data_IF_372321917052
#
_entry.id   IF_372321917052
#
_cell.length_a   1.000
_cell.length_b   1.000
_cell.length_c   1.000
_cell.angle_alpha   90.00
_cell.angle_beta   90.00
_cell.angle_gamma   90.00
#
_symmetry.space_group_name_H-M   'P 1'
#
loop_
_entity.id
_entity.type
_entity.pdbx_description
1 polymer ?
#
# COMPACT_ATOMS: atom_id res chain seq x y z
N UNK A 1 -7.81 -20.67 22.11
CA UNK A 1 -9.23 -19.36 20.81
C UNK A 1 -8.83 -18.69 19.98
N UNK A 2 -9.51 -18.80 18.71
CA UNK A 2 -8.84 -18.39 17.46
C UNK A 2 -9.46 -16.70 17.73
N UNK A 3 -8.50 -16.38 17.45
CA UNK A 3 -9.00 -14.33 17.50
C UNK A 3 -9.80 -14.02 15.98
N UNK A 4 -11.07 -13.90 16.16
CA UNK A 4 -11.47 -13.19 15.12
C UNK A 4 -10.95 -12.51 14.87
N UNK A 5 -11.06 -12.13 13.07
CA UNK A 5 -10.19 -10.84 12.57
C UNK A 5 -10.93 -9.41 12.80
N UNK A 6 -10.07 -8.89 13.42
CA UNK A 6 -10.44 -7.54 13.75
C UNK A 6 -11.11 -6.37 12.63
N UNK A 7 -12.10 -6.25 13.00
CA UNK A 7 -13.09 -5.31 11.98
C UNK A 7 -12.05 -3.67 11.23
N UNK A 8 -11.03 -3.77 11.85
CA UNK A 8 -10.47 -2.83 10.92
C UNK A 8 -9.78 -3.63 9.66
N UNK A 9 -9.83 -4.69 9.71
CA UNK A 9 -8.92 -5.34 8.81
C UNK A 9 -9.93 -6.00 7.70
N UNK A 10 -11.15 -6.54 8.50
CA UNK A 10 -12.00 -8.07 7.85
C UNK A 10 -12.07 -7.44 6.45
N UNK A 11 -12.24 -6.11 6.07
CA UNK A 11 -12.93 -5.42 4.74
C UNK A 11 -12.12 -5.81 3.61
N UNK A 12 -10.41 -6.27 3.83
CA UNK A 12 -9.55 -6.46 3.05
C UNK A 12 -9.69 -8.13 2.67
N UNK A 13 -10.44 -9.00 3.27
CA UNK A 13 -10.50 -10.62 2.69
C UNK A 13 -12.09 -10.37 2.37
N UNK A 14 -12.64 -9.60 1.86
CA UNK A 14 -14.17 -9.70 0.84
C UNK A 14 -13.17 -9.67 -0.36
N UNK A 15 -14.33 -10.11 -1.57
CA UNK A 15 -14.19 -10.80 -2.72
C UNK A 15 -13.56 -9.84 -3.57
N UNK A 16 -14.07 -8.46 -2.98
CA UNK A 16 -14.06 -7.24 -4.09
C UNK A 16 -12.80 -6.52 -3.99
N UNK A 17 -12.41 -6.26 -2.41
CA UNK A 17 -11.57 -5.33 -1.68
C UNK A 17 -10.68 -5.01 -2.48
N UNK A 18 -10.07 -5.91 -3.50
CA UNK A 18 -8.78 -5.44 -4.78
C UNK A 18 -9.37 -3.70 -5.68
N UNK A 19 -10.67 -4.09 -5.68
CA UNK A 19 -11.36 -2.87 -6.67
C UNK A 19 -10.78 -1.32 -6.21
N UNK A 20 -10.77 -1.34 -4.86
CA UNK A 20 -10.80 -0.24 -4.16
C UNK A 20 -9.40 0.56 -4.82
N UNK A 21 -8.06 -0.50 -4.70
CA UNK A 21 -6.86 0.43 -5.50
C UNK A 21 -7.32 0.27 -6.44
N UNK A 22 -7.69 0.03 -7.53
CA UNK A 22 -8.28 0.24 -8.72
C UNK A 22 -8.50 1.32 -9.27
N UNK A 23 -9.79 1.85 -8.52
CA UNK A 23 -10.68 2.95 -7.96
C UNK A 23 -9.93 4.02 -7.49
N UNK A 24 -9.27 3.88 -6.68
CA UNK A 24 -8.23 4.69 -6.07
C UNK A 24 -7.29 5.37 -6.98
N UNK A 25 -7.21 4.25 -7.56
CA UNK A 25 -5.62 4.78 -8.75
C UNK A 25 -6.42 5.51 -9.58
N UNK A 26 -7.41 4.96 -10.46
CA UNK A 26 -8.99 5.94 -11.40
C UNK A 26 -8.95 7.40 -10.89
N UNK A 27 -9.26 7.54 -9.20
CA UNK A 27 -9.56 8.85 -8.90
C UNK A 27 -8.71 9.84 -8.41
N UNK A 28 -7.40 9.35 -8.36
CA UNK A 28 -5.94 10.03 -8.28
C UNK A 28 -5.60 10.54 -9.52
N UNK A 29 -5.50 9.39 -11.11
CA UNK A 29 -5.18 9.78 -12.19
C UNK A 29 -6.41 10.94 -12.71
N UNK A 30 -7.39 10.70 -12.85
CA UNK A 30 -8.32 11.96 -13.21
C UNK A 30 -8.27 13.54 -12.31
N UNK A 31 -7.87 13.08 -11.23
CA UNK A 31 -7.45 14.53 -10.30
C UNK A 31 -6.16 15.13 -10.63
N UNK A 32 -5.41 14.57 -10.42
CA UNK A 32 -4.08 14.96 -11.43
C UNK A 32 -3.80 15.66 -12.39
N UNK A 33 -4.78 14.79 -13.51
CA UNK A 33 -4.66 15.20 -15.13
C UNK A 33 -5.60 16.11 -15.09
N UNK A 34 -6.16 16.93 -14.14
CA UNK A 34 -6.98 18.26 -14.13
C UNK A 34 -5.66 19.47 -13.87
N UNK A 35 -4.19 19.32 -13.85
CA UNK A 35 -3.11 20.41 -13.40
C UNK A 35 -2.05 19.64 -14.59
N UNK A 36 -2.09 18.07 -15.30
CA UNK A 36 -0.84 18.36 -15.48
C UNK A 36 -1.17 17.86 -17.15
N UNK A 37 -0.10 17.69 -17.83
CA UNK A 37 -0.01 16.76 -19.29
C UNK A 37 -0.57 15.26 -19.29
N UNK A 38 -0.98 14.57 -19.48
CA UNK A 38 -1.39 12.62 -19.60
C UNK A 38 -0.13 11.73 -18.97
N UNK A 39 0.87 12.64 -19.89
CA UNK A 39 2.18 11.74 -19.56
C UNK A 39 2.66 11.99 -17.86
N UNK A 40 2.60 13.50 -17.69
CA UNK A 40 3.27 13.60 -16.28
C UNK A 40 2.20 13.38 -15.02
N UNK A 41 0.60 13.36 -15.40
CA UNK A 41 -0.15 12.78 -14.48
C UNK A 41 -0.23 11.26 -14.26
N UNK A 42 0.09 10.88 -15.27
CA UNK A 42 0.30 9.13 -15.09
C UNK A 42 1.56 8.97 -13.93
N UNK A 43 2.62 9.65 -14.23
CA UNK A 43 3.77 9.60 -13.33
C UNK A 43 3.61 10.01 -12.08
N UNK A 44 2.93 11.01 -11.73
CA UNK A 44 2.87 12.16 -10.16
C UNK A 44 1.61 10.80 -9.86
N UNK A 45 0.73 10.12 -10.64
CA UNK A 45 -0.50 9.38 -9.86
C UNK A 45 0.19 8.13 -9.17
N UNK A 46 1.18 7.37 -9.82
CA UNK A 46 1.67 6.21 -9.32
C UNK A 46 2.59 6.69 -7.91
N UNK A 47 2.92 7.84 -8.37
CA UNK A 47 4.04 8.08 -6.83
C UNK A 47 3.36 8.67 -5.91
N UNK A 48 2.33 9.40 -5.62
CA UNK A 48 1.05 9.57 -5.07
C UNK A 48 0.59 8.14 -4.69
N UNK A 49 0.38 7.40 -5.30
CA UNK A 49 -0.97 6.16 -4.88
C UNK A 49 0.28 5.09 -4.00
N UNK A 50 1.90 5.27 -4.41
CA UNK A 50 2.68 4.87 -3.30
C UNK A 50 2.57 5.67 -2.36
N UNK A 51 3.01 6.65 -2.22
CA UNK A 51 2.90 7.40 -0.87
C UNK A 51 1.62 7.45 -0.12
N UNK A 52 0.48 6.89 -0.66
CA UNK A 52 -0.49 6.98 0.24
C UNK A 52 -0.39 5.78 0.76
N UNK A 53 -0.46 4.49 -0.18
CA UNK A 53 -0.26 3.84 -0.18
C UNK A 53 0.58 2.97 1.30
N UNK A 54 1.37 3.75 1.23
CA UNK A 54 2.85 3.40 2.48
C UNK A 54 2.22 3.96 3.68
N UNK A 55 1.74 5.05 3.66
CA UNK A 55 1.07 5.91 5.31
C UNK A 55 -0.01 4.67 5.55
N UNK A 56 -1.09 4.36 4.84
CA UNK A 56 -2.11 3.47 5.63
C UNK A 56 -1.64 2.12 6.08
N UNK A 57 -0.57 1.99 5.06
CA UNK A 57 -0.52 0.39 5.34
C UNK A 57 0.68 0.52 6.38
N UNK A 58 1.68 1.40 6.66
CA UNK A 58 3.08 0.87 7.35
C UNK A 58 3.58 2.19 8.01
N UNK A 59 2.79 3.43 8.02
CA UNK A 59 2.94 4.45 8.82
C UNK A 59 1.74 4.30 10.29
N UNK A 60 0.87 4.44 9.57
CA UNK A 60 -0.46 4.29 10.67
C UNK A 60 -0.63 2.88 11.45
N UNK A 61 -0.28 3.50 12.65
CA UNK A 61 -0.39 2.33 14.19
C UNK A 61 -1.83 2.43 14.57
N UNK A 62 -1.91 1.32 15.37
CA UNK A 62 -3.27 0.79 15.94
C UNK A 62 -4.18 0.27 15.49
N UNK A 63 -4.98 -0.38 16.36
CA UNK A 63 -6.56 -0.97 15.66
C UNK A 63 -7.64 -0.55 16.70
N UNK A 64 -8.61 0.31 16.31
CA UNK A 64 -9.70 0.73 17.55
C UNK A 64 -10.49 0.02 17.78
N UNK A 65 -10.75 -1.44 17.20
CA UNK A 65 -11.65 -2.39 17.43
C UNK A 65 -11.35 -3.89 18.24
N UNK A 66 -9.28 -3.72 18.31
CA UNK A 66 -9.07 -4.98 19.06
C UNK A 66 -7.67 -4.18 19.95
N UNK A 67 -7.57 -4.62 21.31
CA UNK A 67 -6.81 -4.04 21.90
C UNK A 67 -5.34 -5.08 21.74
N UNK A 68 -5.53 -6.32 21.16
CA UNK A 68 -4.52 -7.14 21.03
C UNK A 68 -3.40 -6.48 19.77
N UNK A 69 -3.77 -5.76 18.46
CA UNK A 69 -3.39 -5.00 17.48
C UNK A 69 -3.30 -3.66 17.73
N UNK A 70 -3.50 -2.98 19.10
CA UNK A 70 -3.05 -1.28 19.61
C UNK A 70 -1.46 -0.84 18.94
N UNK A 71 -0.64 -1.73 18.62
CA UNK A 71 1.05 -1.17 18.38
C UNK A 71 1.73 -2.07 16.97
N UNK A 72 0.63 -2.61 15.93
CA UNK A 72 0.65 -2.95 14.99
C UNK A 72 0.53 -2.20 13.91
N UNK A 73 0.83 -1.64 12.87
CA UNK A 73 0.70 -1.25 11.29
C UNK A 73 -0.67 -1.53 10.86
N UNK A 74 -1.24 -1.33 9.89
CA UNK A 74 -2.11 -1.93 9.47
C UNK A 74 -2.26 -3.27 8.50
N UNK A 75 -0.56 -2.98 7.67
CA UNK A 75 0.08 -4.14 7.18
C UNK A 75 0.29 -5.57 7.90
N UNK A 76 0.79 -4.94 9.38
CA UNK A 76 1.32 -5.89 10.32
C UNK A 76 -0.03 -6.87 11.04
N UNK A 77 -0.90 -5.96 10.90
CA UNK A 77 -2.49 -6.59 11.07
C UNK A 77 -2.63 -7.81 10.29
N UNK A 78 -2.62 -7.69 8.94
CA UNK A 78 -3.53 -7.77 8.42
C UNK A 78 -2.52 -9.52 7.94
N UNK A 79 -0.88 -9.28 8.69
CA UNK A 79 -0.26 -10.39 8.25
C UNK A 79 -0.39 -11.26 9.84
N UNK A 80 -0.09 -11.01 10.86
CA UNK A 80 -0.81 -11.41 12.14
C UNK A 80 -2.08 -12.40 11.96
N UNK A 81 -3.73 -11.97 11.22
CA UNK A 81 -4.64 -11.72 11.65
C UNK A 81 -5.37 -13.15 10.58
N UNK A 82 -4.30 -12.77 9.62
CA UNK A 82 -4.73 -13.44 8.26
C UNK A 82 -3.03 -14.51 7.68
N UNK A 83 -3.90 -15.34 6.89
CA UNK A 83 -2.89 -16.66 6.13
C UNK A 83 -3.19 -15.98 4.81
N UNK A 84 -1.77 -16.43 3.92
CA UNK A 84 -1.88 -15.66 2.70
C UNK A 84 -2.89 -16.05 1.76
N UNK A 85 -3.71 -15.32 1.58
CA UNK A 85 -4.68 -15.18 0.95
C UNK A 85 -4.38 -14.89 -0.73
N UNK A 86 -5.66 -14.73 -1.96
CA UNK A 86 -5.55 -14.59 -3.36
C UNK A 86 -5.31 -12.73 -2.91
N UNK A 87 -6.02 -11.71 -2.10
CA UNK A 87 -6.11 -10.71 -1.92
C UNK A 87 -5.01 -10.30 -1.42
N UNK A 88 -4.63 -10.51 -0.21
CA UNK A 88 -3.37 -10.07 0.39
C UNK A 88 -1.67 -10.32 -0.73
N UNK A 89 -1.80 -11.30 -1.31
CA UNK A 89 -1.15 -11.35 -2.14
C UNK A 89 -1.14 -10.08 -3.92
N UNK A 90 -2.47 -9.78 -3.85
CA UNK A 90 -2.55 -8.98 -4.76
C UNK A 90 -2.15 -7.21 -4.26
N UNK A 91 -2.48 -7.24 -2.47
CA UNK A 91 -2.22 -5.89 -2.19
C UNK A 91 -0.64 -5.77 -2.37
N UNK A 92 -0.10 -7.03 -1.93
CA UNK A 92 1.47 -6.78 -1.79
C UNK A 92 1.85 -6.63 -3.42
N UNK A 93 1.54 -7.08 -4.52
CA UNK A 93 1.82 -7.33 -5.69
C UNK A 93 1.72 -5.96 -6.59
N UNK A 94 0.05 -5.48 -6.33
CA UNK A 94 -0.12 -4.39 -7.07
C UNK A 94 0.69 -2.74 -7.06
N UNK A 95 0.89 -2.35 -6.66
CA UNK A 95 2.43 -1.36 -6.62
C UNK A 95 3.60 -1.84 -8.18
N UNK A 96 3.75 -2.78 -7.94
CA UNK A 96 4.68 -3.26 -9.09
C UNK A 96 4.07 -3.77 -10.24
N UNK A 97 2.64 -4.35 -10.07
CA UNK A 97 2.09 -4.41 -11.34
C UNK A 97 1.60 -2.86 -12.33
N UNK A 98 1.24 -2.21 -11.44
CA UNK A 98 0.88 -0.43 -11.58
C UNK A 98 2.74 -0.16 -12.70
N UNK A 99 3.79 -0.38 -11.97
CA UNK A 99 4.64 0.14 -12.33
C UNK A 99 4.99 -0.37 -13.69
N UNK A 100 4.72 -1.93 -14.29
CA UNK A 100 4.90 -2.90 -15.41
C UNK A 100 3.98 -2.13 -16.28
N UNK A 101 2.67 -2.18 -16.11
CA UNK A 101 1.71 -1.33 -16.95
C UNK A 101 1.81 0.08 -17.62
N UNK A 102 2.43 1.01 -16.53
CA UNK A 102 2.41 2.32 -16.70
C UNK A 102 3.38 2.61 -17.52
N UNK A 103 4.77 1.98 -17.30
CA UNK A 103 6.10 1.82 -17.64
C UNK A 103 6.10 1.43 -19.13
N UNK A 104 4.58 0.90 -19.49
CA UNK A 104 4.93 0.32 -21.15
C UNK A 104 4.25 1.66 -21.77
N UNK A 105 3.79 2.86 -21.67
CA UNK A 105 3.23 3.71 -22.20
C UNK A 105 4.01 5.09 -21.94
N UNK A 106 4.30 5.40 -20.53
CA UNK A 106 4.57 6.48 -20.26
C UNK A 106 6.63 7.02 -20.06
N UNK A 107 6.49 8.42 -20.93
CA UNK A 107 7.75 8.54 -21.14
C UNK A 107 8.23 9.75 -19.74
N UNK A 108 9.42 8.85 -19.09
CA UNK A 108 9.68 8.99 -17.83
C UNK A 108 10.36 10.48 -17.19
N UNK A 109 10.19 11.11 -17.18
CA UNK A 109 11.03 12.14 -16.50
C UNK A 109 11.77 11.25 -15.51
N UNK A 110 13.26 12.08 -16.07
CA UNK A 110 14.34 11.38 -14.69
C UNK A 110 14.03 11.39 -13.19
N UNK A 111 13.63 12.93 -13.23
CA UNK A 111 13.52 13.14 -11.67
C UNK A 111 12.34 12.31 -10.79
N UNK A 112 11.20 12.18 -12.18
CA UNK A 112 9.98 11.72 -11.35
C UNK A 112 9.98 9.87 -11.43
N UNK A 113 11.24 9.59 -12.20
CA UNK A 113 11.25 7.85 -12.09
C UNK A 113 12.10 7.77 -10.87
N UNK A 114 13.11 8.80 -10.85
CA UNK A 114 14.04 8.55 -9.06
C UNK A 114 12.85 8.79 -8.04
N UNK A 115 11.98 9.55 -7.92
CA UNK A 115 11.28 9.65 -6.83
C UNK A 115 10.21 7.94 -6.63
N UNK A 116 10.04 8.03 -7.93
CA UNK A 116 9.17 6.83 -8.14
C UNK A 116 9.59 5.44 -7.47
N UNK A 117 10.89 5.03 -7.57
CA UNK A 117 12.00 4.04 -7.40
C UNK A 117 12.32 3.96 -5.79
N UNK A 118 12.09 5.18 -5.09
CA UNK A 118 12.17 5.47 -3.96
C UNK A 118 10.87 5.23 -3.43
N UNK A 119 9.64 5.22 -3.95
CA UNK A 119 8.51 5.35 -3.65
C UNK A 119 7.93 3.97 -3.67
N UNK A 120 8.29 2.96 -4.41
CA UNK A 120 8.14 1.73 -4.79
C UNK A 120 8.79 0.63 -3.49
N UNK A 121 10.08 1.25 -3.47
CA UNK A 121 10.57 0.32 -2.06
C UNK A 121 10.20 0.80 -1.20
N UNK A 122 9.99 1.93 -0.98
CA UNK A 122 8.93 2.36 0.10
C UNK A 122 7.74 1.64 0.78
N UNK A 123 7.06 1.42 -0.37
CA UNK A 123 5.57 0.56 -0.08
C UNK A 123 5.64 -1.08 -0.45
N UNK A 124 7.04 -1.06 -1.18
CA UNK A 124 6.98 -3.07 -1.40
C UNK A 124 7.92 -3.95 0.24
N UNK A 125 9.32 -2.95 0.05
CA UNK A 125 9.92 -3.20 0.89
C UNK A 125 9.37 -4.10 2.27
N UNK A 126 8.41 -3.42 2.82
CA UNK A 126 8.02 -3.30 4.38
C UNK A 126 6.85 -4.65 4.19
N UNK A 127 6.42 -4.78 2.79
CA UNK A 127 5.44 -6.14 2.64
C UNK A 127 6.46 -7.74 2.96
N UNK A 128 7.51 -7.50 2.44
CA UNK A 128 8.66 -8.62 2.15
C UNK A 128 8.54 -9.78 3.76
N UNK A 129 8.40 -10.71 3.94
CA UNK A 129 8.40 -11.73 5.50
C UNK A 129 9.83 -11.11 6.11
N UNK A 130 10.60 -11.06 5.64
CA UNK A 130 12.15 -10.18 6.52
C UNK A 130 11.57 -9.17 7.28
N UNK A 131 10.79 -8.61 6.79
CA UNK A 131 10.75 -6.85 7.52
C UNK A 131 9.53 -7.21 8.60
N UNK A 132 8.86 -8.16 8.29
CA UNK A 132 8.05 -8.90 9.38
C UNK A 132 8.24 -7.48 11.24
N UNK A 133 7.39 -6.83 11.43
CA UNK A 133 7.42 -6.19 12.63
C UNK A 133 8.84 -5.35 12.56
N UNK A 134 9.20 -5.10 11.41
CA UNK A 134 10.43 -4.17 11.07
C UNK A 134 9.81 -3.17 10.57
N UNK A 135 10.03 -1.79 11.12
CA UNK A 135 9.21 -0.30 10.61
C UNK A 135 10.47 0.49 9.60
N UNK A 136 10.18 0.48 8.10
CA UNK A 136 11.51 1.49 8.04
C UNK A 136 12.27 3.17 8.54
N UNK A 137 10.54 3.85 9.33
CA UNK A 137 10.63 4.61 9.60
C UNK A 137 10.20 4.65 11.30
N UNK A 138 9.85 3.44 11.60
CA UNK A 138 8.81 3.65 13.03
C UNK A 138 9.86 2.98 14.43
N UNK A 139 9.33 3.80 15.67
CA UNK A 139 9.86 2.97 17.00
C UNK A 139 8.96 2.05 16.99
N UNK A 140 8.98 1.02 17.49
CA UNK A 140 8.58 0.18 18.22
C UNK A 140 8.05 0.52 19.91
N UNK A 141 6.96 0.74 20.69
CA UNK A 141 7.22 0.73 22.21
C UNK A 141 7.34 -0.98 22.59
N UNK A 142 8.41 -0.94 23.07
CA UNK A 142 8.89 -2.58 24.03
C UNK A 142 7.49 -1.95 24.89
N UNK A 143 6.34 -2.71 24.64
CA UNK A 143 6.21 -3.11 26.20
C UNK A 143 6.74 -4.56 27.15
#
# INVERSE_FOLDING_TARGET
>A
MRVDISENISWIFQKESWFIHVVLTAILKLTIYQFFSDNISWQLCIIAYNIITFYFFHWKVGDPFSQDFYNYTFWEQIVEQSEDTIQVRFLALYPAILFIIINKFVNWNPYLLCIYVVTLFMVTIPKLSFMHLKRIFGYRSRN
#
